data_IF_061874266353
#
_entry.id   IF_061874266353
#
_cell.length_a   1.000
_cell.length_b   1.000
_cell.length_c   1.000
_cell.angle_alpha   90.00
_cell.angle_beta   90.00
_cell.angle_gamma   90.00
#
_symmetry.space_group_name_H-M   'P 1'
#
loop_
_entity.id
_entity.type
_entity.pdbx_description
1 polymer ?
#
# COMPACT_ATOMS: atom_id res chain seq x y z
N UNK A 1 3.15 82.85 -74.29
CA UNK A 1 3.02 81.76 -74.39
C UNK A 1 2.63 80.69 -72.97
N UNK A 2 2.01 80.01 -72.67
CA UNK A 2 1.15 79.57 -71.52
C UNK A 2 1.49 78.80 -70.43
N UNK A 3 0.96 79.49 -68.93
CA UNK A 3 1.00 78.64 -67.95
C UNK A 3 0.50 77.56 -67.92
N UNK A 4 1.16 76.39 -67.69
CA UNK A 4 0.96 75.24 -67.23
C UNK A 4 0.52 74.55 -66.18
N UNK A 5 -0.75 74.68 -65.77
CA UNK A 5 -1.76 74.09 -64.92
C UNK A 5 -1.40 72.52 -64.66
N UNK A 6 -0.72 71.92 -63.15
CA UNK A 6 -0.57 70.57 -62.83
C UNK A 6 -2.50 70.73 -61.75
N UNK A 7 -2.96 69.16 -62.63
CA UNK A 7 -3.98 69.03 -62.43
C UNK A 7 -3.92 68.49 -60.45
N UNK A 8 -4.71 68.22 -59.83
CA UNK A 8 -4.35 67.65 -58.77
C UNK A 8 -4.67 66.08 -58.82
N UNK A 9 -3.40 65.09 -58.05
CA UNK A 9 -3.73 63.96 -57.83
C UNK A 9 -4.47 63.48 -57.19
N UNK A 10 -5.00 62.28 -57.56
CA UNK A 10 -6.22 61.81 -57.03
C UNK A 10 -5.65 60.72 -55.73
N UNK A 11 -5.80 61.11 -54.41
CA UNK A 11 -5.18 60.88 -53.26
C UNK A 11 -5.77 59.24 -53.20
N UNK A 12 -5.18 58.55 -52.51
CA UNK A 12 -4.92 56.95 -52.13
C UNK A 12 -6.18 56.63 -51.57
N UNK A 13 -6.65 55.59 -52.59
CA UNK A 13 -8.21 55.21 -51.77
C UNK A 13 -7.75 53.65 -50.50
N UNK A 14 -7.67 54.45 -49.51
CA UNK A 14 -7.07 53.95 -48.09
C UNK A 14 -8.54 52.63 -48.01
N UNK A 15 -7.97 51.48 -48.37
CA UNK A 15 -8.60 49.82 -48.02
C UNK A 15 -8.73 49.53 -47.02
N UNK A 16 -9.94 49.43 -46.21
CA UNK A 16 -10.04 49.59 -44.71
C UNK A 16 -10.02 48.00 -44.56
N UNK A 17 -10.10 47.57 -45.64
CA UNK A 17 -9.86 45.81 -45.11
C UNK A 17 -8.65 44.85 -44.21
N UNK A 18 -7.82 45.52 -44.97
CA UNK A 18 -6.42 45.25 -44.18
C UNK A 18 -6.68 45.20 -42.76
N UNK A 19 -7.45 46.59 -41.83
CA UNK A 19 -7.53 46.96 -40.55
C UNK A 19 -8.48 46.03 -40.12
N UNK A 20 -9.31 45.60 -40.79
CA UNK A 20 -10.78 44.67 -40.16
C UNK A 20 -10.34 43.51 -40.05
N UNK A 21 -9.17 43.21 -41.40
CA UNK A 21 -8.48 41.66 -41.22
C UNK A 21 -7.97 41.55 -39.60
N UNK A 22 -6.84 42.30 -39.60
CA UNK A 22 -6.29 42.57 -38.54
C UNK A 22 -7.18 42.36 -36.99
N UNK A 23 -8.14 43.19 -36.96
CA UNK A 23 -8.69 43.30 -35.69
C UNK A 23 -9.91 41.91 -35.21
N UNK A 24 -9.88 41.45 -36.13
CA UNK A 24 -10.80 40.40 -35.99
C UNK A 24 -9.78 39.45 -35.25
N UNK A 25 -8.84 39.17 -36.11
CA UNK A 25 -7.81 38.07 -35.87
C UNK A 25 -7.41 38.02 -34.42
N UNK A 26 -7.08 39.45 -33.55
CA UNK A 26 -6.52 40.18 -32.93
C UNK A 26 -7.78 39.73 -31.60
N UNK A 27 -9.29 39.98 -31.72
CA UNK A 27 -10.26 39.59 -31.33
C UNK A 27 -10.33 37.97 -31.25
N UNK A 28 -10.22 37.05 -32.31
CA UNK A 28 -10.10 35.47 -32.07
C UNK A 28 -9.16 34.76 -31.30
N UNK A 29 -8.13 35.58 -30.82
CA UNK A 29 -7.20 35.05 -30.21
C UNK A 29 -7.15 35.57 -28.97
N UNK A 30 -7.66 37.02 -28.26
CA UNK A 30 -7.70 37.24 -26.98
C UNK A 30 -8.63 36.40 -26.66
N UNK A 31 -10.35 36.01 -27.46
CA UNK A 31 -11.30 35.28 -26.50
C UNK A 31 -10.50 33.63 -26.79
N UNK A 32 -10.23 33.42 -27.73
CA UNK A 32 -9.64 31.97 -27.65
C UNK A 32 -8.86 31.86 -26.43
N UNK A 33 -7.56 32.62 -26.44
CA UNK A 33 -6.80 32.55 -24.95
C UNK A 33 -7.43 32.68 -23.53
N UNK A 34 -8.49 33.35 -23.59
CA UNK A 34 -9.46 33.67 -22.28
C UNK A 34 -10.47 32.06 -22.13
N UNK A 35 -10.36 31.74 -23.13
CA UNK A 35 -11.31 30.23 -23.19
C UNK A 35 -10.40 29.32 -22.37
N UNK A 36 -9.10 29.53 -23.14
CA UNK A 36 -8.20 28.38 -22.69
C UNK A 36 -7.62 28.55 -21.09
N UNK A 37 -7.54 29.84 -21.08
CA UNK A 37 -7.10 29.83 -19.28
C UNK A 37 -8.34 29.25 -18.43
N UNK A 38 -9.37 30.08 -18.92
CA UNK A 38 -10.84 29.59 -18.57
C UNK A 38 -11.05 28.10 -18.14
N UNK A 39 -10.53 26.92 -18.84
CA UNK A 39 -10.79 25.86 -19.21
C UNK A 39 -9.40 25.12 -18.97
N UNK A 40 -8.26 25.69 -18.32
CA UNK A 40 -7.77 25.10 -17.29
C UNK A 40 -7.90 25.06 -16.14
N UNK A 41 -8.05 23.60 -15.75
CA UNK A 41 -8.65 23.36 -14.09
C UNK A 41 -7.28 24.18 -13.66
N UNK A 42 -7.35 24.68 -12.82
CA UNK A 42 -6.57 24.92 -11.76
C UNK A 42 -5.77 23.91 -11.09
N UNK A 43 -4.58 23.76 -10.99
CA UNK A 43 -4.19 22.25 -10.44
C UNK A 43 -4.35 22.60 -8.89
N UNK A 44 -5.92 21.86 -8.35
CA UNK A 44 -6.45 22.12 -7.25
C UNK A 44 -5.22 21.30 -6.37
N UNK A 45 -4.73 22.11 -5.45
CA UNK A 45 -3.61 21.37 -4.13
C UNK A 45 -4.45 20.67 -4.13
N UNK A 46 -3.69 19.21 -4.41
CA UNK A 46 -3.87 18.04 -3.49
C UNK A 46 -3.50 18.05 -2.23
N UNK A 47 -3.53 18.63 -1.02
CA UNK A 47 -3.19 18.55 0.16
C UNK A 47 -2.04 17.21 -0.04
N UNK A 48 -1.05 16.82 0.11
CA UNK A 48 0.03 15.70 -0.32
C UNK A 48 -0.49 15.66 1.62
N UNK A 49 -0.78 14.04 1.67
CA UNK A 49 -1.27 13.68 3.09
C UNK A 49 0.07 13.31 3.18
N UNK A 50 0.51 13.42 4.50
CA UNK A 50 1.33 13.36 5.47
C UNK A 50 2.16 12.04 5.28
N UNK A 51 3.17 11.71 5.12
CA UNK A 51 4.00 10.35 5.32
C UNK A 51 4.38 10.01 6.62
N UNK A 52 4.18 8.89 6.86
CA UNK A 52 4.49 8.77 8.44
C UNK A 52 6.06 7.69 8.28
N UNK A 53 6.57 8.40 9.33
CA UNK A 53 7.83 8.44 9.51
C UNK A 53 8.29 7.05 10.34
N UNK A 54 9.21 6.63 10.39
CA UNK A 54 10.01 5.25 10.80
C UNK A 54 9.53 5.24 12.35
N UNK A 55 9.97 6.62 12.89
CA UNK A 55 10.02 6.53 14.37
C UNK A 55 8.58 6.55 14.97
N UNK A 56 7.26 6.64 14.04
CA UNK A 56 5.41 6.49 14.55
C UNK A 56 5.48 4.88 14.50
N UNK A 57 6.24 3.99 13.51
CA UNK A 57 6.08 2.99 12.99
C UNK A 57 5.51 2.02 14.51
N UNK A 58 6.12 1.79 15.47
CA UNK A 58 5.83 1.47 16.78
C UNK A 58 4.57 1.82 17.33
N UNK A 59 4.46 2.92 17.10
CA UNK A 59 2.88 3.25 17.90
C UNK A 59 1.60 3.10 16.90
N UNK A 60 1.88 2.49 15.71
CA UNK A 60 0.63 1.84 14.84
C UNK A 60 0.51 0.19 15.36
N UNK A 61 0.94 -0.23 16.17
CA UNK A 61 0.59 -1.48 16.54
C UNK A 61 -0.07 -1.13 17.85
N UNK A 62 -1.12 -2.74 17.76
CA UNK A 62 -1.79 -3.19 18.90
C UNK A 62 -0.98 -3.22 20.07
N UNK A 63 -1.61 -2.97 21.30
CA UNK A 63 -1.41 -3.10 22.28
C UNK A 63 -1.82 -4.56 22.92
N UNK A 64 -1.71 -5.13 24.16
CA UNK A 64 -1.85 -6.09 24.16
C UNK A 64 -3.28 -6.13 24.32
N UNK A 65 -3.80 -5.20 25.23
CA UNK A 65 -5.69 -5.32 25.14
C UNK A 65 -5.95 -5.05 23.89
N UNK A 66 -5.38 -4.38 23.06
CA UNK A 66 -6.39 -4.63 21.65
C UNK A 66 -6.12 -6.38 21.37
N UNK A 67 -4.78 -6.83 21.43
CA UNK A 67 -4.95 -8.47 20.45
C UNK A 67 -5.09 -8.94 21.38
N UNK A 68 -5.57 -9.19 22.28
CA UNK A 68 -6.30 -10.15 23.42
C UNK A 68 -7.79 -9.96 22.94
N UNK A 69 -8.70 -8.37 22.75
CA UNK A 69 -9.42 -8.42 22.61
C UNK A 69 -9.67 -8.66 20.77
N UNK A 70 -8.99 -8.61 19.82
CA UNK A 70 -9.32 -9.81 18.77
C UNK A 70 -8.91 -10.88 18.88
N UNK A 71 -8.09 -11.67 19.30
CA UNK A 71 -7.29 -12.88 19.33
C UNK A 71 -8.03 -13.48 20.14
N UNK A 72 -9.20 -12.80 21.33
CA UNK A 72 -10.20 -14.02 22.08
C UNK A 72 -9.94 -14.44 23.59
N UNK A 73 -8.48 -13.58 23.53
CA UNK A 73 -7.57 -14.32 24.68
C UNK A 73 -7.69 -13.29 26.14
N UNK A 74 -7.41 -13.59 26.95
CA UNK A 74 -7.10 -12.36 28.18
C UNK A 74 -5.47 -12.37 28.71
N UNK A 75 -4.71 -13.41 28.26
CA UNK A 75 -3.24 -13.39 28.82
C UNK A 75 -2.10 -13.27 27.93
N UNK A 76 -2.11 -13.31 26.62
CA UNK A 76 -1.54 -12.90 25.45
C UNK A 76 -0.32 -11.84 26.07
N UNK A 77 0.69 -12.31 25.61
CA UNK A 77 1.93 -10.94 25.98
C UNK A 77 2.77 -10.50 24.90
N UNK A 78 3.57 -9.50 24.79
CA UNK A 78 4.01 -9.33 24.08
C UNK A 78 4.96 -9.65 23.99
N UNK A 79 6.41 -10.06 22.99
CA UNK A 79 7.48 -10.37 23.55
C UNK A 79 8.38 -8.64 22.79
N UNK A 80 9.99 -9.42 22.85
CA UNK A 80 10.25 -8.19 22.28
C UNK A 80 10.21 -7.37 21.01
N UNK A 81 10.07 -6.02 20.72
CA UNK A 81 10.03 -5.15 19.52
C UNK A 81 10.79 -5.87 18.81
N UNK A 82 10.93 -5.59 17.14
CA UNK A 82 11.49 -6.46 16.13
C UNK A 82 11.59 -5.40 15.05
N UNK A 83 12.42 -5.12 15.09
CA UNK A 83 12.50 -3.44 14.37
C UNK A 83 13.65 -3.72 12.86
N UNK A 84 14.48 -5.34 12.39
CA UNK A 84 14.05 -5.64 11.08
C UNK A 84 13.72 -6.99 10.56
N UNK A 85 14.07 -7.12 9.00
CA UNK A 85 13.15 -8.14 8.77
C UNK A 85 14.02 -9.75 8.99
N UNK A 86 13.61 -10.61 9.09
CA UNK A 86 13.88 -11.77 9.31
C UNK A 86 14.89 -12.56 8.60
N UNK A 87 15.69 -12.55 8.82
CA UNK A 87 17.02 -13.32 7.63
C UNK A 87 17.34 -14.91 8.08
N UNK A 88 16.89 -15.63 9.30
CA UNK A 88 17.05 -16.79 9.44
C UNK A 88 16.52 -17.52 8.55
N UNK A 89 17.16 -18.18 8.25
CA UNK A 89 16.90 -19.36 7.19
C UNK A 89 15.38 -20.09 7.40
N UNK A 90 14.48 -19.80 6.51
CA UNK A 90 13.63 -20.98 6.27
C UNK A 90 13.76 -22.30 5.43
N UNK A 91 13.26 -23.43 5.43
CA UNK A 91 12.94 -24.59 4.46
C UNK A 91 11.64 -24.41 4.17
N UNK A 92 11.22 -24.72 3.55
CA UNK A 92 9.95 -24.66 2.29
C UNK A 92 9.69 -25.20 1.40
N UNK A 93 9.17 -26.51 0.98
CA UNK A 93 8.77 -26.84 -0.30
C UNK A 93 8.54 -26.32 -1.45
N UNK A 94 7.93 -25.04 -0.95
CA UNK A 94 7.67 -24.31 -2.21
C UNK A 94 8.44 -22.62 -1.40
N UNK A 95 10.00 -22.28 -1.80
CA UNK A 95 9.99 -21.38 -1.61
C UNK A 95 9.43 -20.17 -1.62
N UNK A 96 8.68 -19.74 -2.85
CA UNK A 96 8.24 -18.48 -3.46
C UNK A 96 6.89 -18.29 -2.60
N UNK A 97 6.62 -19.19 -1.79
CA UNK A 97 5.83 -19.34 -0.86
C UNK A 97 6.10 -18.83 0.92
N UNK A 98 7.31 -18.41 0.70
CA UNK A 98 7.47 -18.29 2.13
C UNK A 98 6.66 -16.53 2.57
N UNK A 99 6.72 -15.74 1.76
CA UNK A 99 5.54 -14.50 2.07
C UNK A 99 4.07 -14.92 2.70
N UNK A 100 3.63 -15.86 2.18
CA UNK A 100 2.16 -16.68 2.68
C UNK A 100 2.47 -17.13 3.67
N UNK A 101 3.56 -18.01 4.49
CA UNK A 101 4.04 -18.47 5.86
C UNK A 101 3.95 -17.96 6.58
N UNK A 102 4.63 -16.64 6.58
CA UNK A 102 5.75 -15.67 7.50
C UNK A 102 4.92 -14.15 6.94
N UNK A 103 5.59 -13.39 8.06
CA UNK A 103 5.35 -12.07 8.27
C UNK A 103 7.04 -11.37 7.96
N UNK A 104 7.16 -10.44 7.32
CA UNK A 104 8.68 -9.62 7.69
C UNK A 104 9.65 -10.60 7.25
N UNK A 105 9.80 -11.12 6.62
CA UNK A 105 11.12 -11.66 5.78
C UNK A 105 11.85 -11.48 4.80
N UNK A 106 12.92 -11.35 4.96
CA UNK A 106 14.19 -10.92 4.82
C UNK A 106 13.77 -10.73 2.48
N UNK A 107 13.44 -12.27 2.41
CA UNK A 107 13.32 -12.56 0.72
C UNK A 107 12.55 -12.08 0.32
N UNK A 108 11.18 -11.26 1.04
CA UNK A 108 10.22 -10.78 1.15
C UNK A 108 10.45 -9.25 0.19
N UNK A 109 11.30 -8.72 1.35
CA UNK A 109 11.23 -7.62 1.35
C UNK A 109 12.19 -6.61 0.78
N UNK A 110 13.59 -8.12 0.31
CA UNK A 110 14.74 -7.25 0.16
C UNK A 110 14.54 -6.85 -1.52
N UNK A 111 15.05 -5.94 -1.57
CA UNK A 111 14.73 -4.64 -2.75
C UNK A 111 13.93 -4.29 -3.60
N UNK A 112 12.95 -4.19 -2.10
CA UNK A 112 11.27 -3.13 -2.31
C UNK A 112 11.63 -1.75 -1.96
N UNK A 113 12.43 -1.66 -1.73
CA UNK A 113 12.94 0.36 -1.06
C UNK A 113 12.20 0.23 0.05
N UNK A 114 11.67 -0.59 1.09
CA UNK A 114 11.09 -0.22 2.26
C UNK A 114 11.78 0.37 3.21
N UNK A 115 11.95 1.53 4.25
CA UNK A 115 12.93 2.09 4.78
C UNK A 115 12.49 2.08 6.58
N UNK A 116 11.84 1.46 7.04
CA UNK A 116 11.51 0.82 8.54
C UNK A 116 10.80 -0.40 8.71
N UNK A 117 10.63 -0.59 9.70
CA UNK A 117 10.04 -2.15 9.94
C UNK A 117 9.93 -1.84 11.92
N UNK A 118 8.23 -1.68 11.71
CA UNK A 118 8.32 -2.22 13.71
C UNK A 118 7.49 -3.58 13.94
N UNK A 119 7.91 -4.68 14.46
CA UNK A 119 6.98 -5.70 14.59
C UNK A 119 6.66 -6.00 16.27
N UNK A 120 6.10 -6.96 16.70
CA UNK A 120 5.55 -7.55 17.67
C UNK A 120 5.05 -9.09 17.50
N UNK A 121 5.61 -9.81 18.15
CA UNK A 121 5.13 -11.58 18.16
C UNK A 121 4.11 -11.24 19.61
N UNK A 122 3.23 -11.98 19.71
CA UNK A 122 2.30 -12.21 20.94
C UNK A 122 1.90 -13.90 20.94
N UNK A 123 1.15 -14.19 22.50
CA UNK A 123 1.39 -15.06 22.63
C UNK A 123 1.09 -15.21 24.26
N UNK A 124 0.00 -16.39 24.73
CA UNK A 124 0.17 -16.97 25.99
C UNK A 124 1.36 -17.16 26.76
N UNK A 125 1.96 -17.17 28.21
CA UNK A 125 3.19 -17.56 28.70
C UNK A 125 3.55 -19.42 28.24
N UNK A 126 4.33 -19.75 27.99
CA UNK A 126 4.45 -21.13 28.15
C UNK A 126 4.98 -21.48 26.40
N UNK A 127 5.16 -23.10 26.06
CA UNK A 127 5.35 -23.27 24.88
C UNK A 127 4.07 -23.59 24.36
N UNK A 128 2.84 -23.98 24.93
CA UNK A 128 1.51 -24.50 24.76
C UNK A 128 0.71 -23.50 24.76
N UNK A 129 0.65 -22.49 23.34
CA UNK A 129 0.13 -21.77 23.57
C UNK A 129 -1.51 -21.91 22.97
N UNK A 130 -2.96 -21.16 22.92
CA UNK A 130 -3.66 -21.01 22.21
C UNK A 130 -3.72 -20.57 21.23
N UNK A 131 -3.25 -19.37 21.10
CA UNK A 131 -2.84 -18.29 20.41
C UNK A 131 -1.65 -17.71 20.26
N UNK A 132 -1.55 -17.52 19.09
CA UNK A 132 -0.31 -16.54 18.33
C UNK A 132 -0.73 -15.53 17.28
N UNK A 133 0.15 -14.41 17.58
CA UNK A 133 0.15 -13.47 17.04
C UNK A 133 1.38 -12.36 16.20
N UNK A 134 1.81 -12.21 14.92
CA UNK A 134 2.53 -11.12 14.56
C UNK A 134 2.03 -10.30 13.57
N UNK A 135 2.25 -9.24 13.67
CA UNK A 135 1.63 -7.45 13.67
C UNK A 135 3.44 -7.21 12.96
N UNK A 136 3.20 -6.29 11.83
CA UNK A 136 3.95 -5.69 11.54
C UNK A 136 3.40 -4.85 10.60
N UNK A 137 4.00 -3.17 10.88
CA UNK A 137 4.32 -2.04 10.02
C UNK A 137 5.53 -1.79 9.45
N UNK A 138 5.21 -1.48 8.22
CA UNK A 138 6.36 -1.19 7.07
C UNK A 138 6.08 -0.25 6.40
N UNK A 139 7.37 0.56 6.86
CA UNK A 139 6.90 2.09 5.68
C UNK A 139 7.78 1.76 4.58
N UNK A 140 7.54 2.83 3.30
CA UNK A 140 8.00 2.71 2.28
C UNK A 140 8.03 4.49 1.80
N UNK A 141 9.10 5.07 0.99
CA UNK A 141 9.06 6.54 0.76
C UNK A 141 8.44 6.72 -0.11
N UNK A 142 7.30 6.13 -0.53
CA UNK A 142 6.17 6.70 -1.08
C UNK A 142 4.97 6.08 -1.02
N UNK A 143 3.57 6.83 -1.02
CA UNK A 143 2.68 5.51 -1.07
C UNK A 143 2.59 4.89 -1.98
N UNK A 144 2.95 5.41 -3.19
CA UNK A 144 2.72 4.18 -4.51
C UNK A 144 3.83 2.95 -4.65
N UNK A 145 4.54 3.08 -3.46
CA UNK A 145 5.57 2.37 -3.49
C UNK A 145 5.15 1.27 -2.34
N UNK A 146 4.02 1.73 -1.10
CA UNK A 146 3.79 0.85 -0.62
C UNK A 146 2.63 0.06 -1.31
N UNK A 147 1.64 0.46 -2.15
CA UNK A 147 0.82 -0.18 -3.13
C UNK A 147 1.59 -1.34 -4.10
N UNK A 148 2.59 -0.82 -4.43
CA UNK A 148 2.97 -1.35 -5.81
C UNK A 148 3.58 -2.91 -4.90
N UNK A 149 4.39 -2.44 -3.78
CA UNK A 149 4.64 -3.82 -2.83
C UNK A 149 3.41 -5.00 -2.50
N UNK A 150 2.41 -4.19 -1.97
CA UNK A 150 0.67 -4.88 -1.52
C UNK A 150 0.59 -5.85 -2.98
N UNK A 151 0.67 -5.25 -4.53
CA UNK A 151 -0.07 -5.45 -5.69
C UNK A 151 1.00 -6.79 -6.07
N UNK A 152 2.33 -6.37 -5.66
CA UNK A 152 3.31 -7.68 -6.26
C UNK A 152 3.00 -8.92 -5.27
N UNK A 153 2.57 -8.89 -3.56
CA UNK A 153 2.05 -9.96 -2.82
C UNK A 153 0.91 -10.23 -3.15
N UNK A 154 -0.20 -9.62 -4.06
CA UNK A 154 -1.50 -10.08 -4.58
C UNK A 154 -0.84 -11.31 -5.60
N UNK A 155 -0.38 -10.96 -6.29
CA UNK A 155 0.25 -11.96 -7.46
C UNK A 155 1.54 -13.50 -6.66
N UNK A 156 2.06 -13.33 -5.99
CA UNK A 156 2.86 -14.08 -5.26
C UNK A 156 2.14 -15.21 -4.23
N UNK A 157 0.90 -14.23 -3.77
CA UNK A 157 -0.30 -14.87 -2.97
C UNK A 157 -1.40 -15.82 -3.49
N UNK A 158 -1.73 -15.44 -4.68
CA UNK A 158 -2.49 -16.02 -5.70
C UNK A 158 -2.04 -17.36 -6.30
N UNK A 159 -0.46 -16.99 -6.89
CA UNK A 159 0.31 -18.45 -7.02
C UNK A 159 0.54 -19.49 -6.26
N UNK A 160 0.39 -19.24 -4.79
CA UNK A 160 0.34 -19.88 -4.04
C UNK A 160 -0.33 -20.81 -3.38
N UNK A 161 -2.31 -20.24 -3.25
CA UNK A 161 -3.48 -19.99 -3.15
C UNK A 161 -3.40 -21.43 -3.48
N UNK A 162 -4.49 -22.50 -2.82
CA UNK A 162 -4.61 -23.63 -3.06
C UNK A 162 -3.49 -24.54 -2.38
N UNK A 163 -2.62 -24.42 -2.60
CA UNK A 163 -1.27 -25.38 -2.37
C UNK A 163 -0.97 -26.37 -1.15
N UNK A 164 -0.18 -26.92 -0.89
CA UNK A 164 0.14 -27.48 0.25
C UNK A 164 1.53 -27.35 0.16
N UNK A 165 2.19 -26.97 1.36
CA UNK A 165 3.50 -26.32 1.60
C UNK A 165 4.45 -27.10 3.52
N UNK A 166 5.44 -27.33 2.83
CA UNK A 166 5.99 -28.06 3.75
C UNK A 166 7.08 -27.26 4.04
N UNK A 167 6.85 -27.47 5.92
CA UNK A 167 7.99 -26.61 6.10
C UNK A 167 8.98 -27.36 7.26
N UNK A 168 9.94 -27.55 7.12
CA UNK A 168 11.17 -28.28 8.28
C UNK A 168 12.04 -27.07 9.14
N UNK A 169 11.78 -27.66 9.78
CA UNK A 169 12.05 -26.95 11.59
C UNK A 169 12.71 -28.10 12.31
N UNK A 170 14.07 -27.66 12.70
CA UNK A 170 14.78 -29.10 13.85
C UNK A 170 14.30 -30.01 13.73
N UNK A 171 14.85 -30.29 12.24
CA UNK A 171 14.34 -32.04 11.94
C UNK A 171 12.74 -32.68 12.21
N UNK A 172 11.76 -31.73 12.14
CA UNK A 172 10.66 -32.01 12.28
C UNK A 172 9.96 -31.36 11.19
N UNK A 173 8.96 -31.75 10.35
CA UNK A 173 8.70 -31.77 8.97
C UNK A 173 6.72 -31.02 9.41
N UNK A 174 6.45 -30.03 8.95
CA UNK A 174 4.87 -29.60 9.14
C UNK A 174 4.28 -29.72 7.69
N UNK A 175 3.06 -29.91 7.83
CA UNK A 175 2.20 -29.79 6.43
C UNK A 175 1.37 -28.65 6.55
N UNK A 176 1.24 -27.78 5.76
CA UNK A 176 0.45 -26.80 5.66
C UNK A 176 -0.60 -26.35 4.50
N UNK A 177 -1.86 -26.63 4.50
CA UNK A 177 -2.73 -26.23 3.13
C UNK A 177 -3.22 -24.79 2.92
N UNK A 178 -2.56 -24.23 2.18
CA UNK A 178 -3.05 -22.74 2.16
C UNK A 178 -4.69 -22.89 1.70
N UNK A 179 -5.16 -21.45 1.95
CA UNK A 179 -6.80 -21.63 1.50
C UNK A 179 -6.48 -20.65 0.31
N UNK A 180 -8.02 -20.45 -0.15
CA UNK A 180 -7.92 -19.16 -1.09
C UNK A 180 -7.47 -17.97 -1.09
N UNK A 181 -7.02 -16.99 -2.11
CA UNK A 181 -6.70 -15.69 -1.65
C UNK A 181 -7.94 -15.27 -1.92
N UNK A 182 -7.61 -13.97 -0.90
CA UNK A 182 -9.37 -13.27 -0.71
C UNK A 182 -8.84 -11.68 -0.82
N UNK A 183 -9.59 -11.28 -1.15
CA UNK A 183 -9.39 -9.37 -1.47
C UNK A 183 -8.28 -9.00 -2.92
N UNK A 184 -8.24 -7.83 -2.58
CA UNK A 184 -7.22 -7.61 -3.34
C UNK A 184 -6.68 -6.12 -2.84
N UNK A 185 -5.65 -5.12 -3.27
CA UNK A 185 -5.61 -3.92 -2.81
C UNK A 185 -6.96 -2.85 -2.57
N UNK A 186 -6.61 -2.48 -1.11
CA UNK A 186 -5.67 -2.20 0.00
C UNK A 186 -5.67 -3.11 0.94
N UNK A 187 -6.32 -4.59 0.96
CA UNK A 187 -6.11 -5.26 1.97
C UNK A 187 -6.30 -7.12 0.93
N UNK A 188 -5.13 -8.06 1.66
CA UNK A 188 -5.65 -9.30 1.13
C UNK A 188 -5.26 -10.07 2.43
N UNK A 189 -5.98 -11.37 2.15
CA UNK A 189 -6.10 -12.75 3.37
C UNK A 189 -6.06 -13.75 2.67
N UNK A 190 -5.14 -14.47 3.21
CA UNK A 190 -5.03 -15.84 3.08
C UNK A 190 -5.13 -16.86 4.64
N UNK A 191 -5.56 -18.41 4.58
CA UNK A 191 -6.19 -18.54 5.49
C UNK A 191 -4.89 -19.61 5.34
N UNK A 192 -4.75 -20.74 6.47
CA UNK A 192 -3.81 -21.76 6.20
C UNK A 192 -4.01 -23.04 7.42
N UNK A 193 -4.15 -23.93 7.12
CA UNK A 193 -4.60 -25.09 7.97
C UNK A 193 -3.28 -25.90 8.28
N UNK A 194 -2.64 -26.51 9.41
CA UNK A 194 -1.70 -27.18 9.67
C UNK A 194 -2.40 -28.92 10.15
N UNK A 195 -1.98 -29.89 9.06
CA UNK A 195 -1.87 -31.40 8.89
C UNK A 195 -1.50 -31.57 10.51
N UNK A 196 -2.84 -32.67 11.14
CA UNK A 196 -2.58 -33.52 12.31
C UNK A 196 -1.96 -32.54 13.55
N UNK A 197 -2.98 -31.21 13.64
CA UNK A 197 -2.28 -30.42 14.73
C UNK A 197 -3.73 -29.90 15.12
N UNK A 198 -4.54 -31.11 15.64
CA UNK A 198 -5.69 -30.69 16.35
C UNK A 198 -6.60 -29.68 16.22
N UNK A 199 -6.43 -28.93 14.36
CA UNK A 199 -7.09 -28.10 14.01
C UNK A 199 -6.37 -26.25 14.50
N UNK A 200 -5.06 -26.30 14.75
CA UNK A 200 -4.27 -24.81 14.64
C UNK A 200 -4.70 -24.62 13.19
N UNK A 201 -4.70 -23.52 13.36
CA UNK A 201 -4.87 -22.95 11.62
C UNK A 201 -4.43 -21.47 11.96
N UNK A 202 -3.77 -20.78 11.46
CA UNK A 202 -3.82 -19.24 10.37
C UNK A 202 -4.26 -18.58 9.79
N UNK A 203 -4.15 -17.35 9.89
CA UNK A 203 -4.92 -16.54 8.56
C UNK A 203 -3.52 -15.49 8.77
N UNK A 204 -2.95 -15.33 7.17
CA UNK A 204 -1.93 -14.54 6.81
C UNK A 204 -3.48 -12.76 6.26
N UNK A 205 -2.84 -11.80 6.21
CA UNK A 205 -3.70 -10.80 6.15
C UNK A 205 -2.54 -9.56 5.98
N UNK A 206 -2.41 -9.15 5.05
CA UNK A 206 -1.32 -7.46 4.23
C UNK A 206 -2.62 -6.98 3.83
N UNK A 207 -2.23 -5.52 4.54
CA UNK A 207 -2.77 -3.79 3.73
C UNK A 207 -1.60 -2.86 3.50
N UNK A 208 -2.29 -2.08 3.32
CA UNK A 208 -1.88 -0.79 2.80
C UNK A 208 -2.59 0.31 3.21
N UNK A 209 -2.01 1.25 3.57
CA UNK A 209 -2.58 2.93 4.16
C UNK A 209 -1.42 3.83 3.98
N UNK A 210 -1.48 4.66 3.24
CA UNK A 210 -0.12 5.86 2.96
C UNK A 210 0.95 5.12 2.77
N UNK A 211 2.00 5.49 3.11
CA UNK A 211 3.28 5.08 2.79
C UNK A 211 3.70 3.52 3.69
N UNK A 212 2.32 3.44 4.26
CA UNK A 212 2.96 1.86 5.05
C UNK A 212 1.76 0.62 4.17
N UNK A 213 3.01 -0.65 5.10
CA UNK A 213 2.32 -1.85 4.67
C UNK A 213 2.06 -2.36 6.05
N UNK A 214 0.77 -2.69 6.26
CA UNK A 214 0.64 -3.87 7.47
C UNK A 214 0.55 -5.64 7.12
N UNK A 215 1.69 -6.12 8.02
CA UNK A 215 2.01 -7.38 7.53
C UNK A 215 1.71 -8.49 9.06
N UNK A 216 0.34 -9.27 8.96
CA UNK A 216 -0.16 -9.81 10.03
C UNK A 216 -0.04 -11.14 9.76
N UNK A 217 -0.01 -12.03 10.56
CA UNK A 217 -0.27 -13.41 10.97
C UNK A 217 -0.83 -13.49 12.23
N UNK A 218 -2.20 -14.11 12.58
CA UNK A 218 -2.71 -14.47 13.83
C UNK A 218 -3.08 -16.11 12.99
N UNK A 219 -2.87 -17.02 14.22
CA UNK A 219 -2.99 -18.16 15.02
C UNK A 219 -3.66 -18.69 16.20
N UNK A 220 -4.27 -19.60 15.76
CA UNK A 220 -5.30 -20.19 17.16
C UNK A 220 -6.45 -21.42 16.58
N UNK A 221 -6.97 -22.35 17.58
CA UNK A 221 -7.76 -23.02 17.42
C UNK A 221 -8.94 -22.19 16.62
N UNK A 222 -9.49 -21.55 16.36
CA UNK A 222 -10.85 -20.97 16.41
C UNK A 222 -10.24 -19.91 15.15
N UNK A 223 -9.51 -19.44 14.10
CA UNK A 223 -9.31 -18.82 13.48
C UNK A 223 -10.31 -18.05 12.06
N UNK A 224 -10.71 -17.60 11.71
CA UNK A 224 -11.58 -16.58 10.89
C UNK A 224 -11.16 -15.29 10.42
N UNK A 225 -11.02 -14.58 11.04
CA UNK A 225 -10.63 -13.39 10.23
C UNK A 225 -10.02 -12.17 11.41
N UNK A 226 -9.12 -12.87 12.59
CA UNK A 226 -8.68 -12.08 13.53
C UNK A 226 -7.00 -11.23 12.59
N UNK A 227 -6.73 -11.98 11.63
CA UNK A 227 -5.80 -11.40 11.25
C UNK A 227 -6.25 -10.01 10.15
N UNK A 228 -7.29 -10.36 9.61
CA UNK A 228 -7.75 -9.13 8.80
C UNK A 228 -8.57 -7.87 9.95
N UNK A 229 -8.84 -8.36 10.78
CA UNK A 229 -9.03 -7.42 12.14
C UNK A 229 -7.94 -6.68 12.64
N UNK A 230 -6.75 -7.56 12.99
CA UNK A 230 -5.39 -6.43 13.06
C UNK A 230 -5.03 -5.58 12.23
N UNK A 231 -4.90 -5.88 11.21
CA UNK A 231 -4.49 -5.29 9.90
C UNK A 231 -5.63 -3.85 9.81
N UNK A 232 -7.13 -4.29 10.36
CA UNK A 232 -7.93 -2.79 10.17
C UNK A 232 -7.62 -1.91 11.29
N UNK A 233 -7.22 -2.25 12.30
CA UNK A 233 -7.33 -1.56 13.50
C UNK A 233 -5.96 -0.53 13.33
N UNK A 234 -4.54 -1.28 12.39
CA UNK A 234 -3.73 -0.76 12.50
C UNK A 234 -4.08 0.95 11.39
N UNK A 235 -4.35 -0.13 10.32
CA UNK A 235 -5.18 0.66 9.66
C UNK A 235 -5.56 1.98 9.78
N UNK A 236 -6.84 2.05 10.33
CA UNK A 236 -7.35 2.86 11.15
C UNK A 236 -6.51 4.08 12.21
N UNK A 237 -5.58 3.24 13.05
CA UNK A 237 -4.37 4.14 13.85
C UNK A 237 -3.74 4.50 12.50
N UNK A 238 -3.06 4.47 11.60
CA UNK A 238 -2.17 4.97 10.91
C UNK A 238 -2.97 6.22 9.83
N UNK A 239 -4.45 6.18 9.43
CA UNK A 239 -5.22 7.11 8.98
C UNK A 239 -5.29 7.79 9.87
N UNK A 240 -5.62 8.32 11.16
CA UNK A 240 -5.14 9.41 12.46
C UNK A 240 -4.01 10.14 12.68
N UNK A 241 -3.03 9.80 11.84
CA UNK A 241 -1.80 10.35 12.30
C UNK A 241 -1.33 11.15 10.64
N UNK A 242 -2.71 11.31 9.78
CA UNK A 242 -2.46 11.52 8.36
C UNK A 242 -3.29 12.57 7.45
#
# INVERSE_FOLDING_TARGET
MPAWNQGPHPAPKRNPWPIVAAVAVVLVLVVGGIIVWAVIPDKKDVKKKKLISEERLSSLLLSSSEINSVMGSSTMQPGKPITSVDSSPASLSLMDCQGTMYTSQAPTYSGTGYTGISSLVSSEPGDDYDHWANQAAVTFPTTDKADEFLQTQVGKWKNCAGKQITVTSKSKTFRWTLGELQGQSPKITLSMTQEGANGWECQRAMGVTNNVVVDVKACGFQITNQGAQIVDKIVAKADEET
#
